data_IF_016339763972
#
_entry.id   IF_016339763972
#
_cell.length_a   1.000
_cell.length_b   1.000
_cell.length_c   1.000
_cell.angle_alpha   90.00
_cell.angle_beta   90.00
_cell.angle_gamma   90.00
#
_symmetry.space_group_name_H-M   'P 1'
#
loop_
_entity.id
_entity.type
_entity.pdbx_description
1 polymer ?
#
# COMPACT_ATOMS: atom_id res chain seq x y z
N UNK A 1 -2.63 -3.56 16.82
CA UNK A 1 -1.83 -2.51 15.69
C UNK A 1 -3.21 -2.38 14.77
N UNK A 2 -2.78 -1.04 14.21
CA UNK A 2 -3.77 -0.61 13.65
C UNK A 2 -3.31 -0.53 12.17
N UNK A 3 -4.29 -0.68 11.29
CA UNK A 3 -4.63 -0.93 9.57
C UNK A 3 -5.60 -0.31 9.31
N UNK A 4 -5.35 0.52 7.83
CA UNK A 4 -6.30 0.30 6.54
C UNK A 4 -5.69 0.01 5.15
N UNK A 5 -5.81 -0.77 4.77
CA UNK A 5 -5.84 -1.38 3.48
C UNK A 5 -6.95 -0.79 2.55
N UNK A 6 -6.93 0.17 1.85
CA UNK A 6 -7.72 0.42 0.80
C UNK A 6 -7.32 -0.20 -0.71
N UNK A 7 -8.42 -0.23 -1.35
CA UNK A 7 -8.44 -0.68 -2.86
C UNK A 7 -7.39 0.85 -3.80
N UNK A 8 -8.54 1.77 -3.99
CA UNK A 8 -8.02 2.99 -3.97
C UNK A 8 -8.68 4.04 -3.22
N UNK A 9 -8.61 4.60 -2.29
CA UNK A 9 -9.04 5.75 -1.23
C UNK A 9 -10.21 4.95 -0.41
N UNK A 10 -10.57 5.39 0.70
CA UNK A 10 -12.27 5.14 1.11
C UNK A 10 -13.10 6.30 1.30
N UNK A 11 -14.45 6.51 1.05
CA UNK A 11 -15.07 8.18 0.99
C UNK A 11 -14.94 8.72 1.95
N UNK A 12 -14.32 8.06 3.52
CA UNK A 12 -14.60 8.46 4.46
C UNK A 12 -13.13 8.49 5.18
N UNK A 13 -12.12 8.38 4.29
CA UNK A 13 -10.24 8.64 4.63
C UNK A 13 -9.90 9.18 6.02
N UNK A 14 -10.78 10.11 5.63
CA UNK A 14 -10.65 11.32 7.00
C UNK A 14 -10.87 10.89 7.85
N UNK A 15 -12.14 10.13 8.49
CA UNK A 15 -12.24 9.30 9.67
C UNK A 15 -11.12 8.59 10.39
N UNK A 16 -10.38 7.98 9.62
CA UNK A 16 -9.24 7.57 9.66
C UNK A 16 -8.20 8.00 9.88
N UNK A 17 -7.58 8.68 9.05
CA UNK A 17 -6.02 9.71 8.94
C UNK A 17 -6.25 10.55 9.46
N UNK A 18 -5.45 11.32 10.17
CA UNK A 18 -5.58 12.36 10.91
C UNK A 18 -3.81 12.59 11.22
N UNK A 19 -3.70 13.88 12.00
CA UNK A 19 -2.34 14.61 12.37
C UNK A 19 -1.15 14.58 11.54
N UNK A 20 -0.37 13.93 12.22
CA UNK A 20 1.37 13.84 11.04
C UNK A 20 1.40 12.87 9.89
N UNK A 21 0.75 12.78 8.46
CA UNK A 21 0.92 11.62 7.82
C UNK A 21 1.97 11.87 6.78
N UNK A 22 2.85 10.63 6.75
CA UNK A 22 4.13 10.14 5.89
C UNK A 22 3.97 9.75 4.79
N UNK A 23 4.06 10.31 3.53
CA UNK A 23 3.07 9.90 2.27
C UNK A 23 4.31 9.57 1.41
N UNK A 24 4.43 7.99 1.63
CA UNK A 24 5.80 7.01 0.61
C UNK A 24 4.95 7.07 -1.03
N UNK A 25 5.50 7.66 -1.39
CA UNK A 25 5.40 8.04 -3.04
C UNK A 25 6.25 6.93 -3.98
N UNK A 26 6.69 5.93 -3.74
CA UNK A 26 7.79 5.24 -4.54
C UNK A 26 7.45 4.54 -5.47
N UNK A 27 6.02 3.58 -4.77
CA UNK A 27 4.99 3.06 -6.22
C UNK A 27 4.56 4.10 -7.07
N UNK A 28 4.43 5.47 -6.94
CA UNK A 28 3.87 6.22 -8.29
C UNK A 28 5.20 7.10 -8.65
N UNK A 29 6.65 6.48 -8.51
CA UNK A 29 7.67 7.83 -8.71
C UNK A 29 7.56 8.27 -10.18
N UNK A 30 7.08 7.30 -11.04
CA UNK A 30 7.36 7.07 -12.79
C UNK A 30 6.25 7.87 -13.38
N UNK A 31 5.03 8.19 -12.44
CA UNK A 31 3.91 8.56 -12.49
C UNK A 31 3.08 9.23 -11.73
N UNK A 32 4.17 10.02 -10.95
CA UNK A 32 3.28 11.26 -10.10
C UNK A 32 1.94 11.78 -10.77
N UNK A 33 2.68 12.73 -11.72
CA UNK A 33 1.88 13.48 -12.55
C UNK A 33 0.30 12.63 -12.81
N UNK A 34 0.43 11.37 -13.08
CA UNK A 34 -0.94 10.53 -13.37
C UNK A 34 -2.31 11.39 -12.43
N UNK A 35 -3.85 11.42 -13.04
CA UNK A 35 -4.60 12.02 -12.35
C UNK A 35 -4.65 11.07 -11.35
N UNK A 36 -4.31 9.50 -10.58
CA UNK A 36 -4.93 9.20 -10.06
C UNK A 36 -3.89 9.46 -8.67
N UNK A 37 -2.80 9.62 -8.66
CA UNK A 37 -1.83 10.01 -8.18
C UNK A 37 -1.84 11.17 -7.49
N UNK A 38 -2.17 11.77 -8.38
CA UNK A 38 -2.96 13.64 -7.77
C UNK A 38 -4.01 13.87 -7.32
N UNK A 39 -4.70 12.99 -7.51
CA UNK A 39 -5.80 12.40 -6.54
C UNK A 39 -6.00 12.06 -5.08
N UNK A 40 -5.05 11.24 -5.52
CA UNK A 40 -4.51 10.58 -4.22
C UNK A 40 -3.88 11.09 -3.02
N UNK A 41 -2.68 11.81 -3.42
CA UNK A 41 -1.90 13.07 -2.47
C UNK A 41 -3.16 14.21 -2.17
N UNK A 42 -3.65 14.78 -2.71
CA UNK A 42 -4.61 15.63 -2.63
C UNK A 42 -5.29 15.36 -1.67
N UNK A 43 -6.10 14.22 -1.31
CA UNK A 43 -7.32 13.64 -1.00
C UNK A 43 -6.51 13.09 0.84
N UNK A 44 -5.35 12.75 0.25
CA UNK A 44 -4.36 12.53 1.84
C UNK A 44 -4.29 13.71 2.26
N UNK A 45 -3.54 14.49 1.46
CA UNK A 45 -3.46 16.47 2.31
C UNK A 45 -4.73 16.80 2.73
N UNK A 46 -5.46 16.53 2.27
CA UNK A 46 -7.32 17.18 3.19
C UNK A 46 -7.42 16.50 4.27
N UNK A 47 -7.18 15.44 4.52
CA UNK A 47 -7.82 14.32 5.70
C UNK A 47 -6.48 14.90 6.61
N UNK A 48 -5.08 15.35 6.37
CA UNK A 48 -3.65 15.64 6.91
C UNK A 48 -3.97 16.76 7.82
N UNK A 49 -3.48 16.61 8.94
CA UNK A 49 -3.07 18.31 9.89
C UNK A 49 -1.54 18.38 9.41
N UNK A 50 -0.68 17.16 8.74
CA UNK A 50 0.44 17.85 7.75
C UNK A 50 0.86 17.00 7.35
N UNK A 51 1.08 16.92 6.20
CA UNK A 51 1.46 15.98 4.96
C UNK A 51 2.80 15.91 4.86
N UNK A 52 2.96 14.84 5.02
CA UNK A 52 5.04 14.88 4.77
C UNK A 52 5.33 14.00 3.37
N UNK A 53 5.34 14.11 2.26
CA UNK A 53 5.75 13.57 0.84
C UNK A 53 7.52 12.70 1.42
N UNK A 54 7.66 11.79 0.95
CA UNK A 54 9.03 10.97 1.33
C UNK A 54 8.85 10.00 -0.36
N UNK A 55 10.17 10.45 -0.69
CA UNK A 55 10.87 9.40 -1.58
C UNK A 55 11.70 8.66 -0.92
N UNK A 56 11.43 6.94 -0.58
CA UNK A 56 12.63 6.54 0.05
C UNK A 56 13.76 6.08 -1.23
N UNK A 57 13.89 5.97 -2.12
CA UNK A 57 14.60 5.80 -2.69
C UNK A 57 15.79 7.36 -2.88
N UNK A 58 15.42 8.08 -2.78
CA UNK A 58 15.93 9.49 -2.33
C UNK A 58 16.49 9.50 -1.29
N UNK A 59 15.87 9.10 -0.26
CA UNK A 59 16.66 9.35 0.81
C UNK A 59 17.48 8.60 1.88
N UNK A 60 18.24 8.72 2.68
CA UNK A 60 19.01 7.96 3.58
C UNK A 60 18.22 7.39 4.79
N UNK A 61 18.94 6.18 5.28
CA UNK A 61 18.03 5.18 6.24
C UNK A 61 17.60 6.18 7.35
N UNK A 62 18.74 7.06 7.76
CA UNK A 62 18.43 8.02 8.97
C UNK A 62 17.38 8.99 8.89
N UNK A 63 17.05 9.24 7.85
CA UNK A 63 16.20 10.12 8.02
C UNK A 63 14.73 9.41 7.56
N UNK A 64 14.85 7.94 6.57
CA UNK A 64 13.80 7.80 6.79
C UNK A 64 12.83 6.74 8.29
N UNK A 65 14.02 6.40 9.10
CA UNK A 65 13.89 6.18 10.34
C UNK A 65 13.22 7.33 11.13
N UNK A 66 13.86 8.85 11.29
CA UNK A 66 12.92 9.82 11.96
C UNK A 66 11.90 10.47 11.19
N UNK A 67 11.37 10.16 10.34
CA UNK A 67 10.65 10.57 9.46
C UNK A 67 9.50 9.34 10.06
N UNK A 68 9.36 8.21 9.99
CA UNK A 68 8.76 7.08 10.11
C UNK A 68 8.46 7.11 12.11
N UNK A 69 9.44 7.56 12.81
CA UNK A 69 9.26 7.56 14.16
C UNK A 69 8.45 8.86 14.56
N UNK A 70 8.38 9.74 13.94
CA UNK A 70 7.96 11.52 13.87
C UNK A 70 6.16 11.25 13.03
N UNK A 71 5.72 10.61 12.64
CA UNK A 71 4.67 10.39 11.86
C UNK A 71 3.62 9.82 12.88
N UNK A 72 2.02 10.24 12.79
CA UNK A 72 1.18 9.73 13.57
C UNK A 72 0.68 8.20 12.84
N UNK A 73 0.96 8.90 11.35
CA UNK A 73 0.27 8.04 10.38
C UNK A 73 1.11 7.28 9.46
N UNK A 74 1.32 6.31 8.84
CA UNK A 74 2.57 6.28 7.61
C UNK A 74 1.31 5.82 6.62
N UNK A 75 0.92 6.46 5.35
CA UNK A 75 0.26 6.26 4.23
C UNK A 75 1.51 5.85 2.88
N UNK A 76 1.29 4.60 2.39
CA UNK A 76 1.99 4.16 1.48
C UNK A 76 0.80 3.72 0.42
N UNK A 77 1.70 5.16 -1.06
CA UNK A 77 0.40 5.04 -1.60
C UNK A 77 0.54 4.56 -3.26
N UNK A 78 -0.35 4.60 -4.04
CA UNK A 78 -0.77 3.44 -4.86
C UNK A 78 0.19 3.36 -5.81
N UNK A 79 0.20 2.51 -6.92
CA UNK A 79 1.35 2.93 -7.92
C UNK A 79 1.67 1.28 -8.32
N UNK A 80 3.00 1.07 -8.66
CA UNK A 80 3.58 -0.01 -9.08
C UNK A 80 4.16 -1.09 -7.86
N UNK A 81 3.36 -1.89 -7.57
CA UNK A 81 3.60 -2.72 -6.54
C UNK A 81 5.62 -3.63 -6.56
N UNK A 82 6.12 -3.76 -7.54
CA UNK A 82 6.93 -4.52 -7.66
C UNK A 82 7.95 -3.15 -7.14
N UNK A 83 8.02 -2.09 -8.17
CA UNK A 83 8.62 -0.98 -7.97
C UNK A 83 8.66 -0.86 -6.03
N UNK A 84 7.42 -0.39 -5.41
CA UNK A 84 7.40 -0.35 -4.38
C UNK A 84 8.08 -1.33 -3.11
N UNK A 85 8.14 -2.60 -3.46
CA UNK A 85 9.00 -3.78 -2.69
C UNK A 85 10.13 -3.53 -2.92
N UNK A 86 10.74 -3.52 -4.24
CA UNK A 86 12.04 -3.39 -4.60
C UNK A 86 12.61 -2.40 -3.53
N UNK A 87 12.08 -1.04 -3.53
CA UNK A 87 12.47 0.25 -2.84
C UNK A 87 12.75 0.06 -1.59
N UNK A 88 11.39 -0.63 -1.00
CA UNK A 88 11.85 -1.20 0.34
C UNK A 88 12.64 -1.90 0.99
N UNK A 89 12.95 -2.91 0.25
CA UNK A 89 13.85 -3.62 0.59
C UNK A 89 15.25 -2.93 0.53
N UNK A 90 15.36 -2.52 -0.64
CA UNK A 90 16.63 -1.77 -0.95
C UNK A 90 17.14 -0.78 0.10
N UNK A 91 15.98 0.27 0.56
CA UNK A 91 16.33 1.07 1.73
C UNK A 91 16.29 0.59 3.01
N UNK A 92 16.08 -0.74 3.34
CA UNK A 92 15.78 -0.97 4.58
C UNK A 92 14.09 -0.72 5.08
N UNK A 93 13.34 0.08 4.26
CA UNK A 93 12.37 0.46 5.05
C UNK A 93 11.27 -0.49 5.15
N UNK A 94 11.40 -1.45 4.67
CA UNK A 94 10.87 -2.66 4.81
C UNK A 94 10.73 -3.27 6.59
N UNK A 95 12.11 -3.13 7.03
CA UNK A 95 12.08 -3.52 8.47
C UNK A 95 11.64 -2.24 9.20
N UNK A 96 11.92 -1.01 8.92
CA UNK A 96 12.05 0.30 9.72
C UNK A 96 9.91 0.35 9.70
N UNK A 97 9.06 0.08 8.82
CA UNK A 97 7.77 0.24 8.64
C UNK A 97 7.37 -1.05 9.42
N UNK A 98 7.72 -2.11 9.78
CA UNK A 98 7.36 -3.66 10.40
C UNK A 98 7.59 -3.28 12.08
N UNK A 99 8.80 -2.76 12.11
CA UNK A 99 8.71 -2.26 13.85
C UNK A 99 8.03 -1.27 14.13
N UNK A 100 7.92 -0.31 13.13
CA UNK A 100 6.97 0.66 13.55
C UNK A 100 5.76 0.48 13.88
N UNK A 101 5.20 -0.43 12.80
CA UNK A 101 3.58 -1.27 13.16
C UNK A 101 3.44 -2.10 13.89
N UNK A 102 4.32 -2.91 14.05
CA UNK A 102 4.20 -3.62 15.32
C UNK A 102 4.52 -2.78 16.77
N UNK A 103 4.87 -1.26 16.64
CA UNK A 103 4.83 -0.35 18.02
C UNK A 103 3.65 -0.27 17.85
N UNK A 104 3.20 -0.28 17.11
CA UNK A 104 1.31 0.51 17.36
C UNK A 104 1.12 1.73 16.28
N UNK A 105 2.07 1.94 15.13
CA UNK A 105 2.10 2.95 14.57
C UNK A 105 0.84 2.30 13.10
N UNK A 106 0.18 3.43 13.13
CA UNK A 106 -0.82 3.36 11.95
C UNK A 106 -0.03 3.63 10.62
N UNK A 107 -0.43 2.42 10.15
CA UNK A 107 -0.52 2.12 8.64
C UNK A 107 -1.47 2.00 7.70
N UNK A 108 -1.45 3.22 7.01
CA UNK A 108 -2.81 3.23 5.71
C UNK A 108 -1.82 2.60 4.89
N UNK A 109 -2.36 1.81 3.57
CA UNK A 109 -1.99 1.67 2.19
C UNK A 109 -3.06 1.84 1.17
N UNK A 110 -2.44 2.35 0.01
CA UNK A 110 -4.11 2.23 -1.23
C UNK A 110 -3.24 1.43 -2.18
N UNK A 111 -4.35 0.60 -2.78
CA UNK A 111 -3.59 -0.04 -4.24
C UNK A 111 -2.33 -0.80 -3.88
N UNK A 112 -1.02 -0.61 -4.58
CA UNK A 112 0.12 -1.14 -4.21
C UNK A 112 0.53 -1.09 -2.84
N UNK A 113 0.39 -0.05 -1.89
CA UNK A 113 0.45 -0.32 -0.17
C UNK A 113 -0.18 -1.20 0.14
N UNK A 114 -1.66 -1.22 -0.26
CA UNK A 114 -2.44 -2.36 0.75
C UNK A 114 -1.62 -3.70 0.26
N UNK A 115 -1.17 -4.10 -0.85
CA UNK A 115 -0.74 -5.46 -1.45
C UNK A 115 0.27 -5.75 -0.43
N UNK A 116 1.36 -4.49 -0.20
CA UNK A 116 2.95 -5.30 0.01
C UNK A 116 2.49 -5.32 1.70
N UNK A 117 1.38 -4.84 2.07
CA UNK A 117 1.45 -4.55 3.51
C UNK A 117 0.80 -6.41 4.20
N UNK A 118 0.44 -7.04 2.53
CA UNK A 118 0.26 -8.57 2.83
C UNK A 118 1.48 -9.56 3.19
N UNK A 119 1.16 -11.26 2.91
CA UNK A 119 2.25 -12.24 3.42
C UNK A 119 2.98 -11.87 1.80
N UNK A 120 2.60 -11.94 0.87
CA UNK A 120 3.13 -11.74 -0.37
C UNK A 120 2.61 -10.93 -1.76
N UNK A 121 3.51 -10.14 -2.66
CA UNK A 121 2.88 -9.34 -3.97
C UNK A 121 3.09 -10.24 -4.84
N UNK A 122 3.06 -11.71 -4.86
CA UNK A 122 2.90 -12.41 -6.16
C UNK A 122 1.95 -12.77 -7.24
N UNK A 123 0.68 -12.25 -6.53
CA UNK A 123 -0.51 -12.41 -6.73
C UNK A 123 -0.79 -11.24 -7.58
N UNK A 124 0.34 -9.93 -7.15
CA UNK A 124 -0.07 -8.68 -7.93
C UNK A 124 0.57 -9.13 -9.69
N UNK A 125 1.59 -10.18 -9.55
CA UNK A 125 2.48 -10.51 -11.02
C UNK A 125 1.14 -10.49 -12.46
N UNK A 126 -0.05 -10.89 -12.08
CA UNK A 126 -1.18 -10.65 -13.18
C UNK A 126 -1.56 -9.51 -13.20
N UNK A 127 -1.39 -8.71 -12.63
CA UNK A 127 -1.82 -7.32 -12.57
C UNK A 127 -0.93 -6.17 -12.93
N UNK A 128 0.45 -5.84 -12.26
CA UNK A 128 1.47 -5.04 -12.50
C UNK A 128 2.46 -5.93 -13.74
N UNK A 129 3.43 -5.19 -14.28
CA UNK A 129 4.19 -5.77 -14.93
C UNK A 129 5.73 -6.07 -13.56
N UNK A 130 6.35 -7.59 -13.45
CA UNK A 130 7.03 -7.69 -12.51
C UNK A 130 8.15 -7.08 -12.94
N UNK A 131 8.35 -6.88 -14.52
CA UNK A 131 10.28 -6.58 -14.81
C UNK A 131 10.31 -4.93 -14.54
N UNK A 132 9.39 -4.47 -13.96
CA UNK A 132 9.94 -2.84 -13.61
C UNK A 132 10.62 -2.94 -12.32
N UNK A 133 10.65 -3.99 -11.95
CA UNK A 133 11.72 -4.37 -10.75
C UNK A 133 12.88 -5.60 -10.72
N UNK A 134 13.42 -5.77 -11.79
CA UNK A 134 14.17 -6.88 -12.60
C UNK A 134 14.98 -7.62 -12.14
N UNK A 135 15.75 -7.13 -10.49
CA UNK A 135 16.37 -7.77 -9.82
C UNK A 135 15.74 -7.85 -8.73
N UNK A 136 14.63 -7.59 -8.14
CA UNK A 136 13.52 -8.47 -7.44
C UNK A 136 13.47 -10.23 -7.21
N UNK A 137 13.96 -10.33 -6.29
CA UNK A 137 14.11 -12.05 -6.35
C UNK A 137 12.85 -12.75 -5.59
N UNK A 138 12.45 -12.04 -4.53
CA UNK A 138 11.69 -12.29 -3.78
C UNK A 138 10.47 -11.33 -3.13
N UNK A 139 9.00 -11.75 -3.32
CA UNK A 139 8.10 -11.38 -3.39
C UNK A 139 7.23 -11.41 -2.35
N UNK A 140 8.22 -11.69 -0.79
CA UNK A 140 7.70 -11.60 0.74
C UNK A 140 7.47 -10.00 0.53
N UNK A 141 6.05 -10.28 1.00
CA UNK A 141 5.53 -8.86 1.48
C UNK A 141 6.09 -8.39 2.95
N UNK A 142 5.34 -7.21 3.57
CA UNK A 142 5.64 -7.16 4.99
C UNK A 142 4.99 -7.65 6.01
N UNK A 143 3.92 -8.55 5.80
CA UNK A 143 3.06 -9.60 6.51
C UNK A 143 2.15 -9.04 7.64
N UNK A 144 1.78 -8.01 7.73
CA UNK A 144 1.01 -7.20 8.72
C UNK A 144 -0.45 -7.60 8.62
N UNK A 145 -0.65 -8.66 7.78
CA UNK A 145 -2.42 -8.96 7.52
C UNK A 145 -2.10 -10.23 6.84
N UNK A 146 -2.68 -11.44 7.42
CA UNK A 146 -2.58 -12.85 6.53
C UNK A 146 -3.57 -12.65 5.41
N UNK A 147 -4.01 -11.85 4.59
CA UNK A 147 -4.96 -11.24 3.31
C UNK A 147 -3.67 -11.10 2.63
N UNK A 148 -4.14 -11.75 1.39
CA UNK A 148 -3.53 -10.62 0.19
C UNK A 148 -4.32 -9.77 -0.39
N UNK A 149 -4.31 -8.52 -0.44
CA UNK A 149 -5.45 -7.82 -1.03
C UNK A 149 -5.14 -8.17 -2.78
N UNK A 150 -6.12 -7.60 -2.77
CA UNK A 150 -6.67 -7.79 -4.74
C UNK A 150 -7.45 -6.32 -4.78
N UNK A 151 -6.56 -5.42 -4.94
CA UNK A 151 -7.29 -3.75 -4.92
C UNK A 151 -8.16 -4.07 -6.90
N UNK A 152 -8.91 -3.26 -6.87
CA UNK A 152 -9.65 -2.46 -8.27
C UNK A 152 -10.52 -3.93 -8.79
N UNK A 153 -11.38 -4.74 -7.61
CA UNK A 153 -11.97 -5.58 -8.03
C UNK A 153 -12.96 -5.73 -8.84
N UNK A 154 -13.76 -4.29 -8.99
CA UNK A 154 -15.02 -4.12 -9.25
C UNK A 154 -14.55 -4.42 -10.96
N UNK A 155 -12.83 -4.31 -11.42
CA UNK A 155 -12.90 -5.06 -13.19
C UNK A 155 -12.88 -3.71 -13.97
N UNK A 156 -13.05 -2.31 -13.68
CA UNK A 156 -13.03 -1.27 -14.45
C UNK A 156 -12.29 -0.12 -14.09
N UNK A 157 -10.85 -0.09 -13.40
CA UNK A 157 -10.14 0.48 -13.04
C UNK A 157 -8.92 0.41 -14.10
N UNK A 158 -8.28 1.24 -15.01
CA UNK A 158 -7.35 1.17 -15.47
C UNK A 158 -7.09 -0.23 -16.28
N UNK A 159 -5.67 -0.15 -16.00
CA UNK A 159 -5.54 -1.80 -17.10
C UNK A 159 -6.31 -3.16 -16.13
N UNK A 160 -6.61 -3.05 -15.10
CA UNK A 160 -7.23 -4.02 -14.40
C UNK A 160 -8.88 -4.18 -14.62
N UNK A 161 -8.91 -4.90 -15.52
CA UNK A 161 -10.20 -5.44 -16.17
C UNK A 161 -10.78 -6.73 -15.20
N UNK A 162 -12.39 -6.91 -15.13
CA UNK A 162 -12.31 -8.16 -14.53
C UNK A 162 -11.94 -9.79 -15.07
N UNK A 163 -11.98 -10.08 -16.26
CA UNK A 163 -10.60 -11.02 -16.71
C UNK A 163 -9.50 -11.05 -15.28
N UNK A 164 -8.70 -9.50 -15.98
CA UNK A 164 -7.45 -9.61 -14.89
C UNK A 164 -7.57 -9.91 -13.79
N UNK A 165 -8.86 -9.29 -12.99
CA UNK A 165 -9.53 -10.16 -11.59
C UNK A 165 -9.46 -11.45 -11.41
N UNK A 166 -10.53 -11.87 -12.50
CA UNK A 166 -10.64 -13.44 -12.36
C UNK A 166 -9.22 -14.52 -12.87
N UNK A 167 -8.68 -14.15 -13.45
CA UNK A 167 -7.41 -14.56 -14.06
C UNK A 167 -6.38 -14.79 -12.40
N UNK A 168 -6.09 -13.77 -11.94
CA UNK A 168 -5.33 -13.33 -10.30
C UNK A 168 -5.90 -14.79 -9.55
N UNK A 169 -7.50 -14.54 -9.47
CA UNK A 169 -7.85 -15.75 -8.68
C UNK A 169 -7.68 -16.67 -8.82
N UNK A 170 -7.96 -17.60 -9.92
CA UNK A 170 -7.71 -18.66 -10.88
C UNK A 170 -7.09 -19.07 -9.93
N UNK A 171 -5.59 -18.30 -10.53
CA UNK A 171 -4.32 -18.65 -10.47
C UNK A 171 -3.51 -18.94 -9.06
N UNK A 172 -4.12 -17.77 -7.88
CA UNK A 172 -3.45 -18.06 -6.57
C UNK A 172 -4.70 -17.93 -5.27
N UNK A 173 -5.64 -17.81 -5.48
CA UNK A 173 -6.95 -18.09 -4.91
C UNK A 173 -7.45 -19.15 -3.91
N UNK A 174 -6.23 -20.34 -4.34
CA UNK A 174 -6.35 -21.92 -3.73
C UNK A 174 -4.74 -21.65 -2.66
N UNK A 175 -3.74 -20.61 -2.85
CA UNK A 175 -2.89 -20.72 -2.40
C UNK A 175 -2.57 -19.48 -1.13
N UNK A 176 -3.23 -18.69 -1.78
CA UNK A 176 -3.52 -17.27 -1.04
C UNK A 176 -4.59 -16.78 -0.25
N UNK A 177 -4.96 -16.48 0.94
CA UNK A 177 -6.58 -16.03 1.47
C UNK A 177 -6.44 -14.32 0.90
N UNK A 178 -6.71 -15.08 -1.01
CA UNK A 178 -6.89 -13.49 -1.43
C UNK A 178 -8.16 -12.55 -0.98
N UNK A 179 -8.03 -11.47 -0.68
CA UNK A 179 -9.33 -10.20 -0.28
C UNK A 179 -8.85 -9.05 -1.54
N UNK A 180 -10.74 -9.56 -2.04
CA UNK A 180 -10.92 -8.64 -3.00
C UNK A 180 -11.69 -7.73 -2.69
N UNK A 181 -11.17 -6.20 -2.82
CA UNK A 181 -11.26 -5.03 -2.54
C UNK A 181 -11.93 -3.75 -3.67
N UNK A 182 -13.36 -3.34 -3.79
CA UNK A 182 -13.69 -2.86 -5.15
C UNK A 182 -12.66 -1.00 -4.02
N UNK A 183 -12.75 -0.25 -5.77
CA UNK A 183 -12.81 1.02 -5.22
C UNK A 183 -13.35 1.61 -4.17
N UNK A 184 -13.31 2.53 -3.24
CA UNK A 184 -13.86 3.41 -2.17
C UNK A 184 -14.21 2.41 -1.05
N UNK A 185 -13.68 0.61 -1.16
CA UNK A 185 -13.71 -0.29 -0.20
C UNK A 185 -12.15 -0.56 0.58
N UNK A 186 -12.00 -0.66 1.98
CA UNK A 186 -10.50 -1.08 2.75
C UNK A 186 -11.10 -1.73 4.11
N UNK A 187 -10.08 -2.75 4.09
CA UNK A 187 -9.91 -3.77 4.99
C UNK A 187 -9.32 -2.63 6.56
N UNK A 188 -10.33 -2.68 7.52
CA UNK A 188 -9.96 -1.78 8.87
C UNK A 188 -9.68 -2.55 9.84
N UNK A 189 -8.36 -2.75 10.04
CA UNK A 189 -7.93 -3.56 11.11
C UNK A 189 -7.37 -2.65 12.21
N UNK A 190 -7.98 -2.71 13.52
CA UNK A 190 -6.97 -2.24 15.29
C UNK A 190 -7.36 -3.46 16.04
N UNK A 191 -6.63 -3.22 17.74
CA UNK A 191 -6.88 -4.24 18.41
C UNK A 191 -8.05 -4.88 18.92
N UNK A 192 -9.05 -4.59 18.12
CA UNK A 192 -10.68 -5.22 18.75
C UNK A 192 -11.22 -5.98 17.38
N UNK A 193 -11.13 -5.42 16.44
CA UNK A 193 -12.21 -5.89 14.55
C UNK A 193 -10.81 -5.74 13.69
N UNK A 194 -11.31 -6.77 12.81
CA UNK A 194 -11.02 -6.82 11.50
C UNK A 194 -12.17 -6.33 11.07
N UNK A 195 -12.55 -5.70 9.94
CA UNK A 195 -13.67 -5.19 9.37
C UNK A 195 -13.23 -4.47 7.84
N UNK A 196 -14.65 -5.12 7.13
CA UNK A 196 -14.33 -4.43 6.06
C UNK A 196 -15.55 -3.37 5.62
N UNK A 197 -14.67 -2.38 5.34
CA UNK A 197 -15.63 -0.77 5.18
C UNK A 197 -15.36 -0.30 3.38
#
# INVERSE_FOLDING_TARGET
MKLLLASFLHPDIGDYISGRVLYIDDAASEMRKAPFAQAELKAIGEAAETLVPLTLSQSNPSDIQNEIASANCIYVASGDVFRLLDVLKKTGADRALTEAVKQGKFYAGSSAGAVVAGPSIEPASIMDDSKTAPQLTEYTGLNFTPHVIVPHAQGTTGPYSIEVISKTVETYGREWNLLLLRDGQALFIDDEKSILI
#
